data_IF_268927055869
#
_entry.id   IF_268927055869
#
_cell.length_a   1.000
_cell.length_b   1.000
_cell.length_c   1.000
_cell.angle_alpha   90.00
_cell.angle_beta   90.00
_cell.angle_gamma   90.00
#
_symmetry.space_group_name_H-M   'P 1'
#
loop_
_entity.id
_entity.type
_entity.pdbx_description
1 polymer ?
#
# COMPACT_ATOMS: atom_id res chain seq x y z
N UNK A 1 3.61 50.37 -28.67
CA UNK A 1 4.37 50.45 -29.93
C UNK A 1 5.21 49.33 -29.64
N UNK A 2 4.80 48.26 -30.91
CA UNK A 2 5.19 46.67 -30.81
C UNK A 2 7.15 46.75 -30.81
N UNK A 3 7.98 45.42 -30.17
CA UNK A 3 8.65 44.72 -30.63
C UNK A 3 8.32 43.39 -30.55
N UNK A 4 7.94 42.74 -31.76
CA UNK A 4 7.78 41.27 -31.83
C UNK A 4 8.93 40.57 -31.72
N UNK A 5 9.64 39.70 -31.17
CA UNK A 5 10.43 38.49 -31.11
C UNK A 5 10.41 37.55 -32.09
N UNK A 6 10.05 36.30 -32.60
CA UNK A 6 9.56 35.19 -33.02
C UNK A 6 11.14 34.42 -32.72
N UNK A 7 11.38 33.19 -32.40
CA UNK A 7 12.27 32.33 -32.45
C UNK A 7 11.64 31.11 -32.75
N UNK A 8 11.71 30.08 -34.25
CA UNK A 8 11.57 29.24 -34.82
C UNK A 8 11.72 27.84 -34.78
N UNK A 9 11.28 26.77 -34.70
CA UNK A 9 11.76 25.07 -34.72
C UNK A 9 12.60 24.85 -33.54
N UNK A 10 12.82 23.13 -34.01
CA UNK A 10 12.46 22.37 -34.50
C UNK A 10 11.94 21.53 -33.84
N UNK A 11 11.55 20.41 -35.04
CA UNK A 11 10.28 18.99 -34.44
C UNK A 11 11.77 18.43 -33.69
N UNK A 12 11.37 17.08 -32.82
CA UNK A 12 11.69 16.11 -32.35
C UNK A 12 10.93 14.86 -31.78
N UNK A 13 10.12 14.46 -33.10
CA UNK A 13 8.74 13.34 -32.72
C UNK A 13 10.14 12.36 -32.64
N UNK A 14 10.52 11.38 -31.24
CA UNK A 14 10.63 10.22 -31.43
C UNK A 14 9.38 9.28 -30.85
N UNK A 15 8.84 8.77 -31.94
CA UNK A 15 7.75 7.75 -31.64
C UNK A 15 8.44 6.16 -31.75
N UNK A 16 9.14 5.43 -30.84
CA UNK A 16 9.35 3.98 -30.89
C UNK A 16 8.06 3.64 -31.13
N UNK A 17 7.50 2.71 -32.26
CA UNK A 17 6.81 1.74 -32.25
C UNK A 17 7.59 0.77 -31.99
N UNK A 18 7.05 -0.48 -31.17
CA UNK A 18 8.17 -1.87 -31.07
C UNK A 18 6.21 -2.46 -31.11
N UNK A 19 6.63 -2.84 -32.49
CA UNK A 19 5.46 -3.72 -33.26
C UNK A 19 6.04 -5.34 -32.68
N UNK A 20 5.41 -5.92 -32.44
CA UNK A 20 5.11 -7.72 -32.10
C UNK A 20 3.99 -8.29 -32.57
N UNK A 21 3.93 -8.45 -33.80
CA UNK A 21 3.07 -9.33 -34.81
C UNK A 21 3.11 -10.98 -34.50
N UNK A 22 1.79 -11.45 -34.29
CA UNK A 22 1.33 -12.96 -34.10
C UNK A 22 2.30 -13.83 -34.80
N UNK A 23 2.29 -14.81 -34.20
CA UNK A 23 1.30 -16.18 -34.23
C UNK A 23 2.23 -17.86 -33.89
N UNK A 24 1.20 -18.60 -33.21
CA UNK A 24 1.23 -20.01 -32.97
C UNK A 24 0.12 -20.89 -32.21
N UNK A 25 -1.09 -20.79 -32.72
CA UNK A 25 -1.94 -21.97 -32.21
C UNK A 25 -1.95 -22.58 -32.91
N UNK A 26 -1.37 -24.24 -32.43
CA UNK A 26 -2.88 -25.10 -32.74
C UNK A 26 -2.86 -25.72 -31.49
N UNK A 27 -4.83 -26.47 -31.37
CA UNK A 27 -5.32 -26.61 -30.51
C UNK A 27 -4.90 -28.15 -30.64
N UNK A 28 -5.28 -29.29 -29.52
CA UNK A 28 -7.32 -30.02 -29.41
C UNK A 28 -6.79 -30.88 -27.93
N UNK A 29 -7.63 -31.08 -27.36
CA UNK A 29 -8.87 -32.09 -26.72
C UNK A 29 -7.87 -33.04 -25.41
N UNK A 30 -7.83 -32.99 -24.36
CA UNK A 30 -9.55 -33.08 -23.43
C UNK A 30 -8.76 -33.32 -22.28
N UNK A 31 -10.16 -33.38 -21.09
CA UNK A 31 -10.49 -33.78 -19.95
C UNK A 31 -10.49 -32.96 -18.72
N UNK A 32 -11.85 -32.83 -18.73
CA UNK A 32 -12.83 -32.51 -17.39
C UNK A 32 -12.28 -32.78 -16.38
N UNK A 33 -12.16 -31.58 -15.17
CA UNK A 33 -12.64 -31.73 -13.36
C UNK A 33 -12.54 -30.46 -13.44
N UNK A 34 -13.94 -30.38 -13.30
CA UNK A 34 -14.34 -29.24 -11.89
C UNK A 34 -13.66 -29.35 -10.97
N UNK A 35 -13.75 -27.95 -10.26
CA UNK A 35 -13.60 -27.57 -8.78
C UNK A 35 -12.93 -25.99 -8.34
N UNK A 36 -14.27 -25.58 -8.62
CA UNK A 36 -14.50 -24.09 -7.92
C UNK A 36 -13.39 -22.86 -8.36
N UNK A 37 -14.88 -22.35 -9.21
CA UNK A 37 -14.71 -21.06 -9.08
C UNK A 37 -15.15 -20.03 -7.39
N UNK A 38 -14.08 -19.24 -7.07
CA UNK A 38 -14.49 -18.16 -5.93
C UNK A 38 -12.87 -17.33 -6.48
N UNK A 39 -12.24 -17.12 -7.72
CA UNK A 39 -11.13 -15.77 -7.68
C UNK A 39 -12.22 -14.66 -7.02
N UNK A 40 -12.08 -14.34 -5.86
CA UNK A 40 -12.25 -12.92 -5.47
C UNK A 40 -11.24 -12.54 -6.08
N UNK A 41 -11.58 -11.35 -6.85
CA UNK A 41 -10.70 -10.25 -7.67
C UNK A 41 -10.24 -9.43 -6.03
N UNK A 42 -9.21 -10.15 -5.54
CA UNK A 42 -8.75 -8.95 -4.95
C UNK A 42 -8.54 -7.51 -5.39
N UNK A 43 -9.36 -6.31 -5.62
CA UNK A 43 -9.62 -5.11 -6.40
C UNK A 43 -8.12 -4.56 -6.24
N UNK A 44 -7.46 -4.51 -6.92
CA UNK A 44 -6.47 -4.17 -7.37
C UNK A 44 -6.28 -2.65 -7.56
N UNK A 45 -7.13 -2.27 -6.48
CA UNK A 45 -6.88 -0.72 -6.34
C UNK A 45 -5.72 -0.18 -6.39
N UNK A 46 -5.24 0.34 -7.44
CA UNK A 46 -3.99 0.90 -7.76
C UNK A 46 -3.91 2.02 -7.07
N UNK A 47 -3.37 2.25 -5.82
CA UNK A 47 -3.36 3.25 -4.83
C UNK A 47 -2.00 3.85 -5.74
N UNK A 48 -2.00 4.96 -6.60
CA UNK A 48 -1.09 5.66 -6.87
C UNK A 48 -0.70 6.45 -6.01
N UNK A 49 -0.57 6.28 -4.95
CA UNK A 49 -0.46 7.90 -4.31
C UNK A 49 1.22 7.31 -3.38
N UNK A 50 1.60 7.95 -2.09
CA UNK A 50 2.46 7.86 -1.20
C UNK A 50 2.16 7.28 -0.29
N UNK A 51 3.49 6.75 0.56
CA UNK A 51 3.05 5.83 1.59
C UNK A 51 3.85 6.73 3.10
N UNK A 52 3.55 6.50 4.29
CA UNK A 52 4.14 7.09 5.44
C UNK A 52 3.86 6.35 6.88
N UNK A 53 5.20 6.28 7.46
CA UNK A 53 5.15 5.22 8.36
C UNK A 53 4.69 6.25 10.06
N UNK A 54 3.65 5.59 10.92
CA UNK A 54 3.72 6.20 12.00
C UNK A 54 4.04 5.03 13.12
N UNK A 55 5.21 5.79 14.24
CA UNK A 55 5.89 4.92 15.09
C UNK A 55 5.40 5.56 16.63
N UNK A 56 4.66 4.59 17.19
CA UNK A 56 4.36 4.16 18.55
C UNK A 56 5.06 3.27 19.34
N UNK A 57 5.27 4.00 20.39
CA UNK A 57 5.62 3.86 22.02
C UNK A 57 4.82 3.63 23.00
N UNK A 58 3.34 4.20 22.63
CA UNK A 58 2.43 3.78 23.91
C UNK A 58 1.31 4.70 23.16
N UNK A 59 0.30 4.35 23.81
CA UNK A 59 -1.33 4.58 23.28
C UNK A 59 -1.49 6.52 23.17
N UNK A 60 -1.15 6.94 22.16
CA UNK A 60 -1.15 8.38 21.70
C UNK A 60 -2.62 8.40 21.01
N UNK A 61 -3.56 8.68 22.15
CA UNK A 61 -4.50 9.01 21.66
C UNK A 61 -5.41 10.09 20.58
N UNK A 62 -4.49 11.27 20.61
CA UNK A 62 -4.55 11.89 19.68
C UNK A 62 -4.18 12.13 18.19
N UNK A 63 -2.72 11.05 18.12
CA UNK A 63 -2.24 10.71 16.54
C UNK A 63 -3.03 9.63 16.48
N UNK A 64 -3.67 8.56 16.90
CA UNK A 64 -5.02 7.65 16.38
C UNK A 64 -5.98 8.24 16.34
N UNK A 65 -6.23 9.55 16.87
CA UNK A 65 -7.66 10.27 16.68
C UNK A 65 -7.49 11.19 14.63
N UNK A 66 -6.36 11.59 14.95
CA UNK A 66 -6.06 11.83 13.52
C UNK A 66 -6.10 11.38 12.49
N UNK A 67 -5.56 9.72 12.79
CA UNK A 67 -5.56 8.80 11.65
C UNK A 67 -6.91 8.10 11.65
N UNK A 68 -7.73 8.28 12.76
CA UNK A 68 -9.41 7.73 12.38
C UNK A 68 -10.30 8.64 11.96
N UNK A 69 -9.61 9.58 12.01
CA UNK A 69 -10.19 10.75 11.06
C UNK A 69 -10.33 10.53 9.31
N UNK A 70 -8.46 10.45 9.39
CA UNK A 70 -7.84 10.27 8.04
C UNK A 70 -9.29 9.09 7.05
N UNK A 71 -9.13 7.98 8.26
CA UNK A 71 -9.67 6.49 7.59
C UNK A 71 -10.99 7.59 7.09
N UNK A 72 -11.57 7.53 8.12
CA UNK A 72 -13.29 8.53 8.27
C UNK A 72 -13.56 9.30 6.77
N UNK A 73 -12.68 9.96 6.53
CA UNK A 73 -12.77 11.31 5.94
C UNK A 73 -12.33 10.61 4.13
N UNK A 74 -11.89 9.15 3.95
CA UNK A 74 -11.28 8.56 2.84
C UNK A 74 -9.37 9.29 2.48
N UNK A 75 -9.00 10.21 3.74
CA UNK A 75 -7.74 10.54 3.19
C UNK A 75 -6.91 9.16 3.17
N UNK A 76 -6.58 8.70 4.54
CA UNK A 76 -6.00 7.51 4.51
C UNK A 76 -6.70 6.39 3.92
N UNK A 77 -6.21 5.60 2.61
CA UNK A 77 -6.78 4.80 1.97
C UNK A 77 -6.50 3.48 2.67
N UNK A 78 -5.57 3.19 3.01
CA UNK A 78 -5.29 1.87 3.91
C UNK A 78 -4.13 2.32 5.22
N UNK A 79 -4.09 1.32 6.01
CA UNK A 79 -4.01 0.89 7.34
C UNK A 79 -3.36 0.11 7.26
N UNK A 80 -1.57 -0.27 7.48
CA UNK A 80 -1.31 -2.09 8.47
C UNK A 80 -0.63 -1.72 9.24
N UNK A 81 -0.48 -2.36 10.58
CA UNK A 81 -0.23 -2.18 11.90
C UNK A 81 1.21 -3.37 11.90
N UNK A 82 2.14 -3.00 11.98
CA UNK A 82 3.59 -3.99 11.83
C UNK A 82 3.82 -3.61 13.61
N UNK A 83 4.66 -4.91 13.91
CA UNK A 83 5.04 -4.54 15.24
C UNK A 83 5.54 -6.00 15.27
N UNK A 84 7.28 -5.13 16.37
CA UNK A 84 7.57 -6.70 16.78
C UNK A 84 7.36 -7.35 17.79
N UNK A 85 7.10 -9.13 18.09
CA UNK A 85 6.49 -9.74 18.62
C UNK A 85 5.99 -9.05 20.30
N UNK A 86 7.12 -8.67 21.16
CA UNK A 86 7.30 -8.56 22.37
C UNK A 86 5.84 -7.04 22.64
N UNK A 87 5.49 -6.70 21.43
CA UNK A 87 5.11 -5.16 21.48
C UNK A 87 3.12 -5.72 21.02
N UNK A 88 3.34 -6.75 20.70
CA UNK A 88 1.61 -7.13 20.98
C UNK A 88 0.10 -7.22 21.72
N UNK A 89 0.75 -6.55 22.51
CA UNK A 89 -0.43 -5.90 23.22
C UNK A 89 -1.08 -4.30 23.49
N UNK A 90 0.60 -3.56 23.12
CA UNK A 90 0.48 -2.48 22.56
C UNK A 90 -0.29 -2.30 21.02
N UNK A 91 0.13 -3.45 20.14
CA UNK A 91 -0.74 -3.45 18.99
C UNK A 91 -1.76 -4.03 19.04
N UNK A 92 -2.34 -4.79 19.59
CA UNK A 92 -3.46 -5.30 19.76
C UNK A 92 -4.88 -3.69 20.54
N UNK A 93 -4.18 -3.39 21.75
CA UNK A 93 -4.73 -2.03 22.10
C UNK A 93 -5.20 -0.82 20.99
N UNK A 94 -3.77 -0.96 20.06
CA UNK A 94 -4.12 0.72 19.20
C UNK A 94 -4.67 -0.06 18.06
N UNK A 95 -4.90 -0.97 17.87
CA UNK A 95 -5.62 -2.13 17.23
C UNK A 95 -7.58 -1.38 17.13
N UNK A 96 -7.63 -2.28 18.31
CA UNK A 96 -9.26 -2.22 18.72
C UNK A 96 -9.29 -0.90 19.09
N UNK A 97 -8.61 0.14 19.54
CA UNK A 97 -9.08 1.58 19.52
C UNK A 97 -9.46 2.28 17.96
N UNK A 98 -8.39 1.77 16.42
CA UNK A 98 -8.95 2.43 15.87
C UNK A 98 -10.04 1.39 15.03
N UNK A 99 -10.07 -0.15 15.61
CA UNK A 99 -11.76 -0.19 15.11
C UNK A 99 -12.80 -0.13 15.49
N UNK A 100 -12.67 0.14 16.69
CA UNK A 100 -13.78 1.14 17.57
C UNK A 100 -14.43 2.20 16.83
N UNK A 101 -13.09 3.06 16.47
CA UNK A 101 -13.71 4.44 16.37
C UNK A 101 -13.60 4.47 14.34
N UNK A 102 -13.81 3.27 13.93
CA UNK A 102 -13.50 3.53 12.22
C UNK A 102 -14.43 2.58 11.68
N UNK A 103 -14.93 1.54 12.42
CA UNK A 103 -15.52 0.36 12.12
C UNK A 103 -14.40 -0.44 10.76
N UNK A 104 -13.36 -0.30 10.71
CA UNK A 104 -12.54 -0.65 9.83
C UNK A 104 -11.84 -1.85 10.17
N UNK A 105 -11.70 -2.88 10.05
CA UNK A 105 -10.98 -4.13 10.08
C UNK A 105 -9.40 -4.10 9.45
N UNK A 106 -8.26 -3.12 10.82
CA UNK A 106 -6.71 -2.83 10.15
C UNK A 106 -6.08 -4.34 10.04
N UNK A 107 -5.46 -4.78 9.39
CA UNK A 107 -4.75 -5.77 9.34
C UNK A 107 -3.14 -5.60 10.24
N UNK A 108 -3.37 -6.58 11.47
CA UNK A 108 -2.32 -7.04 11.93
C UNK A 108 -0.84 -7.52 11.43
N UNK A 109 0.11 -7.15 11.72
CA UNK A 109 1.37 -8.13 11.11
C UNK A 109 2.12 -8.56 12.25
N UNK A 110 2.66 -8.63 12.63
CA UNK A 110 3.62 -9.85 13.62
C UNK A 110 4.70 -9.92 13.37
N UNK A 111 5.89 -9.37 13.59
CA UNK A 111 7.58 -9.96 12.69
C UNK A 111 8.29 -9.76 13.54
N UNK A 112 8.57 -10.93 12.99
CA UNK A 112 9.96 -11.96 14.15
C UNK A 112 11.16 -10.89 14.06
N UNK A 113 12.00 -10.41 14.48
CA UNK A 113 13.20 -9.54 14.37
C UNK A 113 13.92 -10.15 14.97
N UNK A 114 15.04 -10.61 14.59
CA UNK A 114 16.47 -11.23 14.79
C UNK A 114 17.66 -9.95 14.98
N UNK A 115 18.25 -9.31 15.84
CA UNK A 115 19.43 -8.84 16.03
C UNK A 115 20.52 -9.66 15.06
N UNK A 116 21.20 -9.29 14.34
CA UNK A 116 22.35 -9.67 14.05
C UNK A 116 23.57 -8.69 14.30
N UNK A 117 24.51 -9.42 13.82
CA UNK A 117 25.71 -8.47 14.05
C UNK A 117 26.21 -7.45 13.17
N UNK A 118 25.40 -7.06 12.05
CA UNK A 118 25.23 -5.99 11.08
C UNK A 118 24.19 -5.29 11.32
N UNK A 119 23.23 -5.63 11.98
CA UNK A 119 21.89 -5.03 11.75
C UNK A 119 21.34 -4.69 13.20
N UNK A 120 20.77 -3.21 13.56
CA UNK A 120 20.05 -3.70 15.48
C UNK A 120 18.77 -2.98 14.80
N UNK A 121 17.57 -3.79 15.34
CA UNK A 121 16.13 -3.69 14.80
C UNK A 121 15.83 -2.25 16.23
N UNK A 122 14.70 -1.76 16.03
CA UNK A 122 14.20 -1.19 16.75
C UNK A 122 13.08 -1.91 17.70
N UNK A 123 12.61 -2.82 18.42
CA UNK A 123 12.03 -3.97 18.58
C UNK A 123 11.16 -3.18 19.82
N UNK A 124 10.70 -1.97 20.43
CA UNK A 124 10.14 -1.06 21.19
C UNK A 124 8.93 -0.45 20.58
N UNK A 125 8.97 -0.89 19.28
CA UNK A 125 7.80 0.05 18.58
C UNK A 125 6.88 -0.47 17.64
N UNK A 126 5.63 -0.17 17.65
CA UNK A 126 4.33 -0.54 16.62
C UNK A 126 4.10 0.64 15.66
N UNK A 127 4.53 0.03 14.67
CA UNK A 127 4.42 0.62 13.22
C UNK A 127 2.99 0.92 12.18
N UNK A 128 2.82 2.23 12.02
CA UNK A 128 1.28 2.29 11.19
C UNK A 128 2.03 2.48 10.27
N UNK A 129 1.57 1.72 8.80
CA UNK A 129 1.73 2.16 7.73
C UNK A 129 0.72 2.61 7.17
N UNK A 130 0.43 3.91 6.89
CA UNK A 130 -0.30 4.63 6.05
C UNK A 130 -0.22 4.65 4.62
N UNK A 131 -1.59 4.42 3.65
CA UNK A 131 -1.40 4.43 2.15
C UNK A 131 -1.86 5.77 1.75
N UNK A 132 -1.72 6.65 1.11
CA UNK A 132 -2.69 7.59 0.31
C UNK A 132 -2.61 7.14 -0.87
N UNK A 133 -4.14 8.27 -1.82
CA UNK A 133 -3.59 8.20 -3.29
C UNK A 133 -3.37 9.50 -3.81
#
# INVERSE_FOLDING_TARGET
MRKLTQYVSLCGLFAFLVACSNSHEPKTSATTNSINQTQSPAENTQIVGGWAPVFLTNMDESQLDDIADGIKTNRIKRVVISYPTKMEPLAQDIHDYLLKKTNVDIPLKSIELKDTDQVKYNLTQVILTLYFS
#
